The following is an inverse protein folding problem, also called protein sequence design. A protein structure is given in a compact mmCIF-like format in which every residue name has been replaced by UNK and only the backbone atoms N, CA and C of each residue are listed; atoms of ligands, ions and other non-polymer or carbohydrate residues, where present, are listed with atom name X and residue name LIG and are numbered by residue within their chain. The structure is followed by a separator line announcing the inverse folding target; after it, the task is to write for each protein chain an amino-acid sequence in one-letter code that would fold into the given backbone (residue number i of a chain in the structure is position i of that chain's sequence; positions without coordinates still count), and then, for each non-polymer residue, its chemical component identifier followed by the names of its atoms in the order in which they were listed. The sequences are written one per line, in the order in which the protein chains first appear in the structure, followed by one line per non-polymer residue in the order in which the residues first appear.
data_IF_388807114493
#
_entry.id   IF_388807114493
#
_cell.length_a   1.000
_cell.length_b   1.000
_cell.length_c   1.000
_cell.angle_alpha   90.00
_cell.angle_beta   90.00
_cell.angle_gamma   90.00
#
_symmetry.space_group_name_H-M   'P 1'
#
loop_
_entity.id
_entity.type
_entity.pdbx_description
1 polymer ?
#
# COMPACT_ATOMS: atom_id res chain seq x y z
N UNK A 1 10.57 21.27 34.04
CA UNK A 1 9.70 20.07 35.46
C UNK A 1 8.88 21.25 36.39
N UNK A 2 9.04 22.48 36.44
CA UNK A 2 7.63 23.32 36.07
C UNK A 2 6.68 23.51 35.28
N UNK A 3 7.25 23.25 33.46
CA UNK A 3 5.91 24.04 32.71
C UNK A 3 5.18 22.29 32.84
N UNK A 4 5.56 21.02 33.51
CA UNK A 4 4.67 19.73 33.15
C UNK A 4 3.59 19.55 34.35
N UNK A 5 4.06 20.43 35.48
CA UNK A 5 3.50 20.73 36.56
C UNK A 5 2.09 21.75 36.36
N UNK A 6 2.81 22.84 35.49
CA UNK A 6 2.04 24.14 35.55
C UNK A 6 0.46 23.50 34.31
N UNK A 7 0.70 22.87 33.55
CA UNK A 7 -0.06 22.51 32.65
C UNK A 7 -0.82 21.53 33.19
N UNK A 8 -0.24 20.51 33.90
CA UNK A 8 -1.18 19.66 34.65
C UNK A 8 -2.22 20.06 35.44
N UNK A 9 -1.94 20.69 36.15
CA UNK A 9 -2.88 21.72 37.28
C UNK A 9 -4.18 22.24 36.35
N UNK A 10 -3.20 23.37 35.59
CA UNK A 10 -4.75 24.15 34.26
C UNK A 10 -5.41 23.16 33.89
N UNK A 11 -5.16 22.10 33.40
CA UNK A 11 -6.05 20.70 33.05
C UNK A 11 -7.35 20.56 33.59
N UNK A 12 -6.74 19.83 35.49
CA UNK A 12 -7.12 19.78 36.32
C UNK A 12 -8.44 20.91 36.95
N UNK A 13 -8.06 22.34 36.79
CA UNK A 13 -8.94 23.10 36.92
C UNK A 13 -9.92 23.23 36.06
N UNK A 14 -9.49 23.29 34.57
CA UNK A 14 -10.32 23.04 33.36
C UNK A 14 -11.55 22.04 33.34
N UNK A 15 -11.20 20.94 34.35
CA UNK A 15 -12.10 19.24 34.35
C UNK A 15 -13.20 20.23 35.34
N UNK A 16 -12.70 20.62 36.91
CA UNK A 16 -13.55 21.07 37.89
C UNK A 16 -14.12 21.81 37.68
N UNK A 17 -14.09 23.04 36.89
CA UNK A 17 -14.77 24.19 37.12
C UNK A 17 -16.40 24.25 36.69
N UNK A 18 -16.91 22.88 35.08
CA UNK A 18 -18.05 23.18 35.16
C UNK A 18 -19.12 22.30 36.13
N UNK A 19 -18.10 21.26 36.87
CA UNK A 19 -18.91 20.74 37.82
C UNK A 19 -19.14 21.83 39.13
N UNK A 20 -18.37 22.56 39.77
CA UNK A 20 -18.58 23.33 40.21
C UNK A 20 -20.19 24.52 40.18
N UNK A 21 -19.48 25.16 38.91
CA UNK A 21 -20.65 26.04 37.91
C UNK A 21 -22.05 25.33 38.11
N UNK A 22 -22.13 23.98 37.80
CA UNK A 22 -23.62 23.19 37.68
C UNK A 22 -24.25 23.18 38.81
N UNK A 23 -23.03 22.83 40.30
CA UNK A 23 -23.29 22.58 41.76
C UNK A 23 -23.82 24.17 42.27
N UNK A 24 -23.33 25.03 41.79
CA UNK A 24 -23.39 26.45 42.06
C UNK A 24 -24.77 26.78 41.53
N UNK A 25 -24.82 26.66 40.16
CA UNK A 25 -26.36 27.05 39.62
C UNK A 25 -27.61 26.25 39.67
N UNK A 26 -27.70 25.20 40.62
CA UNK A 26 -28.61 24.18 41.56
C UNK A 26 -29.09 25.07 43.00
N UNK A 27 -27.50 25.46 43.92
CA UNK A 27 -27.79 25.86 44.87
C UNK A 27 -28.41 27.12 44.50
N UNK A 28 -29.00 28.09 43.71
CA UNK A 28 -28.86 29.49 43.18
C UNK A 28 -30.11 29.73 42.71
N UNK A 29 -30.79 28.74 42.34
CA UNK A 29 -32.53 28.20 41.83
C UNK A 29 -33.16 27.77 43.17
N UNK A 30 -32.26 27.25 44.01
CA UNK A 30 -33.59 26.77 44.83
C UNK A 30 -32.92 27.98 46.06
N UNK A 31 -32.39 29.23 45.86
CA UNK A 31 -32.57 30.53 46.52
C UNK A 31 -33.15 31.79 45.84
N UNK A 32 -34.05 31.26 45.22
CA UNK A 32 -34.87 32.15 43.89
C UNK A 32 -33.94 33.39 43.25
N UNK A 33 -32.46 32.60 43.31
CA UNK A 33 -31.63 33.79 42.15
C UNK A 33 -31.28 33.49 40.46
N UNK A 34 -32.69 33.10 40.03
CA UNK A 34 -32.56 32.85 38.91
C UNK A 34 -31.45 33.93 38.07
N UNK A 35 -31.00 34.72 37.87
CA UNK A 35 -30.33 35.49 37.54
C UNK A 35 -28.84 35.11 37.32
N UNK A 36 -28.16 35.43 38.25
CA UNK A 36 -27.20 34.48 38.57
C UNK A 36 -27.27 33.25 38.54
N UNK A 37 -27.77 32.37 38.51
CA UNK A 37 -27.78 31.05 38.29
C UNK A 37 -28.23 30.97 36.80
N UNK A 38 -28.72 31.47 35.75
CA UNK A 38 -28.65 31.54 34.47
C UNK A 38 -27.08 31.68 34.28
N UNK A 39 -26.87 32.96 34.55
CA UNK A 39 -25.15 32.66 34.13
C UNK A 39 -24.40 32.16 34.37
N UNK A 40 -24.92 31.16 35.49
CA UNK A 40 -23.89 30.14 35.94
C UNK A 40 -24.03 28.82 34.71
N UNK A 41 -25.31 28.72 34.06
CA UNK A 41 -25.61 27.84 33.23
C UNK A 41 -24.82 28.20 31.92
N UNK A 42 -24.79 29.44 31.43
CA UNK A 42 -23.80 29.54 30.75
C UNK A 42 -22.80 29.75 30.61
N UNK A 43 -21.78 29.85 31.77
CA UNK A 43 -20.49 29.36 32.09
C UNK A 43 -20.36 27.58 31.71
N UNK A 44 -21.14 26.66 32.15
CA UNK A 44 -21.16 25.73 32.52
C UNK A 44 -21.12 25.11 30.83
N UNK A 45 -21.91 25.62 30.39
CA UNK A 45 -21.73 25.56 28.68
C UNK A 45 -20.44 25.49 27.73
N UNK A 46 -20.47 26.86 28.65
CA UNK A 46 -18.77 27.44 27.46
C UNK A 46 -17.56 26.43 28.05
N UNK A 47 -17.33 26.24 29.12
CA UNK A 47 -16.66 25.50 29.46
C UNK A 47 -16.65 23.88 29.66
N UNK A 48 -17.86 23.21 29.35
CA UNK A 48 -18.27 21.97 29.56
C UNK A 48 -18.12 21.43 27.57
N UNK A 49 -18.55 22.33 26.88
CA UNK A 49 -18.88 21.45 25.70
C UNK A 49 -17.43 21.54 24.78
N UNK A 50 -16.32 22.37 25.33
CA UNK A 50 -14.54 21.61 24.78
C UNK A 50 -14.34 20.36 25.34
N UNK A 51 -14.61 19.79 26.73
CA UNK A 51 -14.76 18.07 27.33
C UNK A 51 -15.11 16.98 26.64
N UNK A 52 -16.60 17.65 25.86
CA UNK A 52 -17.01 16.60 24.98
C UNK A 52 -16.15 16.11 24.04
N UNK A 53 -15.65 17.28 23.59
CA UNK A 53 -14.22 17.24 21.94
C UNK A 53 -13.59 15.54 22.70
N UNK A 54 -13.44 15.97 23.80
CA UNK A 54 -11.98 15.51 24.23
C UNK A 54 -11.98 13.78 24.64
N UNK A 55 -13.14 13.60 24.89
CA UNK A 55 -13.74 11.99 25.52
C UNK A 55 -14.71 11.68 24.42
N UNK A 56 -14.77 12.11 23.07
CA UNK A 56 -15.16 11.94 21.62
C UNK A 56 -14.06 10.90 20.92
N UNK A 57 -13.62 9.95 21.69
CA UNK A 57 -12.49 8.96 20.88
C UNK A 57 -13.89 8.74 19.80
N UNK A 58 -13.47 9.26 18.12
CA UNK A 58 -13.92 8.40 17.14
C UNK A 58 -13.10 7.29 17.19
N UNK A 59 -14.56 6.31 17.18
CA UNK A 59 -14.25 5.16 16.83
C UNK A 59 -14.16 5.44 14.76
N UNK A 60 -12.92 5.47 14.99
CA UNK A 60 -12.43 5.82 13.34
C UNK A 60 -12.67 4.28 12.79
N UNK A 61 -13.80 4.64 12.05
CA UNK A 61 -14.23 3.90 11.06
C UNK A 61 -13.66 4.04 10.22
N UNK A 62 -11.98 3.38 9.62
CA UNK A 62 -11.46 3.17 8.32
C UNK A 62 -12.11 3.24 7.39
N UNK A 63 -12.25 4.34 6.32
CA UNK A 63 -13.11 4.33 5.42
C UNK A 63 -11.71 3.36 5.00
N UNK A 64 -11.79 2.02 4.29
CA UNK A 64 -11.08 1.23 3.46
C UNK A 64 -10.95 2.58 2.51
N UNK A 65 -9.55 3.29 2.70
CA UNK A 65 -9.43 3.50 1.00
C UNK A 65 -8.97 2.32 -0.07
N UNK A 66 -9.44 2.54 -1.62
CA UNK A 66 -9.66 1.69 -1.95
C UNK A 66 -7.83 1.84 -2.52
N UNK A 67 -7.19 0.13 -2.37
CA UNK A 67 -6.18 0.09 -2.40
C UNK A 67 -6.03 -1.42 -3.90
N UNK A 68 -4.38 -0.98 -4.59
CA UNK A 68 -4.41 -2.60 -5.29
C UNK A 68 -4.11 -3.67 -5.16
N UNK A 69 -4.49 -4.97 -5.32
CA UNK A 69 -4.63 -5.74 -4.89
C UNK A 69 -3.20 -6.03 -4.92
N UNK A 70 -3.02 -7.17 -3.88
CA UNK A 70 -1.48 -7.66 -3.58
C UNK A 70 -0.92 -9.21 -3.70
N UNK A 71 -0.16 -9.55 -4.64
CA UNK A 71 -0.18 -11.16 -4.47
C UNK A 71 0.86 -10.97 -3.94
N UNK A 72 1.10 -11.63 -2.53
CA UNK A 72 2.62 -12.29 -2.20
C UNK A 72 3.13 -13.24 -2.55
N UNK A 73 4.62 -12.59 -2.95
CA UNK A 73 5.55 -13.54 -3.25
C UNK A 73 5.87 -14.72 -2.13
N UNK A 74 5.02 -16.32 -2.57
CA UNK A 74 5.27 -17.70 -1.46
C UNK A 74 6.98 -17.99 -1.43
N UNK A 75 7.05 -18.79 -0.20
CA UNK A 75 8.49 -19.33 -0.23
C UNK A 75 8.47 -20.56 -0.80
N UNK A 76 7.62 -21.49 -1.15
CA UNK A 76 7.52 -22.47 -1.81
C UNK A 76 7.90 -22.66 -3.49
N UNK A 77 8.39 -23.66 -3.66
CA UNK A 77 8.56 -23.68 -5.50
C UNK A 77 7.12 -24.24 -6.24
N UNK A 78 6.27 -24.73 -5.34
CA UNK A 78 5.31 -25.02 -6.16
C UNK A 78 4.52 -23.88 -5.92
N UNK A 79 4.30 -22.98 -5.29
CA UNK A 79 3.44 -21.57 -5.16
C UNK A 79 4.09 -20.94 -6.07
N UNK A 80 5.31 -20.70 -5.80
CA UNK A 80 6.15 -19.72 -6.62
C UNK A 80 5.28 -19.78 -8.61
N UNK A 81 5.45 -21.49 -8.51
CA UNK A 81 5.58 -21.79 -10.16
C UNK A 81 3.28 -21.29 -10.50
N UNK A 82 2.66 -21.50 -8.97
CA UNK A 82 1.69 -20.71 -9.60
C UNK A 82 0.95 -19.38 -9.71
N UNK A 83 1.99 -18.49 -9.16
CA UNK A 83 2.09 -17.27 -8.87
C UNK A 83 2.98 -16.74 -10.18
N UNK A 84 3.72 -17.36 -10.82
CA UNK A 84 4.45 -17.03 -12.05
C UNK A 84 3.30 -17.53 -13.06
N UNK A 85 2.51 -18.61 -13.25
CA UNK A 85 1.66 -19.15 -14.57
C UNK A 85 0.30 -17.93 -14.39
N UNK A 86 -0.12 -16.96 -13.32
CA UNK A 86 -1.12 -16.59 -13.33
C UNK A 86 -0.69 -15.12 -13.74
N UNK A 87 0.48 -14.75 -13.22
CA UNK A 87 1.02 -13.66 -14.01
C UNK A 87 1.35 -13.92 -15.67
N UNK A 88 1.87 -14.95 -15.91
CA UNK A 88 2.27 -15.15 -17.29
C UNK A 88 1.19 -15.58 -18.43
N UNK A 89 -0.23 -15.89 -18.03
CA UNK A 89 -0.92 -16.54 -17.99
C UNK A 89 -0.61 -17.83 -19.04
N UNK A 90 0.26 -18.92 -18.13
CA UNK A 90 1.08 -19.67 -18.59
C UNK A 90 1.41 -19.78 -19.89
N UNK A 91 2.12 -18.41 -20.40
CA UNK A 91 3.50 -19.02 -21.54
C UNK A 91 4.36 -19.65 -21.00
N UNK A 92 4.54 -20.43 -21.99
CA UNK A 92 5.75 -21.53 -22.33
C UNK A 92 6.96 -21.72 -22.63
N UNK A 93 6.90 -20.52 -22.85
CA UNK A 93 8.70 -20.09 -23.09
C UNK A 93 9.20 -19.35 -22.19
N UNK A 94 8.43 -18.67 -21.30
CA UNK A 94 8.80 -18.02 -19.87
C UNK A 94 8.57 -19.04 -18.76
N UNK A 95 7.69 -20.05 -18.76
CA UNK A 95 7.51 -20.58 -17.42
C UNK A 95 8.74 -21.84 -17.53
N UNK A 96 9.19 -22.22 -19.16
CA UNK A 96 10.14 -22.97 -19.04
C UNK A 96 11.54 -22.39 -18.52
N UNK A 97 11.73 -20.90 -18.38
CA UNK A 97 12.76 -20.23 -17.76
C UNK A 97 12.29 -19.99 -16.45
N UNK A 98 11.45 -20.08 -15.94
CA UNK A 98 11.01 -19.93 -14.41
C UNK A 98 11.60 -21.10 -14.10
N UNK A 99 11.34 -22.23 -14.37
CA UNK A 99 11.44 -23.21 -13.82
C UNK A 99 12.59 -23.78 -14.13
N UNK A 100 13.48 -23.10 -14.58
CA UNK A 100 15.29 -23.54 -14.59
C UNK A 100 15.52 -22.69 -13.82
N UNK A 101 15.22 -21.26 -13.51
CA UNK A 101 15.72 -20.63 -12.19
C UNK A 101 15.39 -20.89 -10.62
N UNK A 102 14.52 -21.55 -10.80
CA UNK A 102 13.76 -21.95 -9.92
C UNK A 102 14.20 -23.30 -9.09
N UNK A 103 14.87 -24.14 -10.14
CA UNK A 103 15.94 -25.56 -9.98
C UNK A 103 17.18 -25.11 -9.53
N UNK A 104 17.89 -24.15 -10.41
CA UNK A 104 19.18 -24.00 -9.92
C UNK A 104 19.43 -22.44 -10.01
N UNK A 105 18.90 -21.42 -8.84
CA UNK A 105 18.90 -20.23 -9.18
C UNK A 105 20.35 -19.63 -9.35
N UNK A 106 21.50 -20.04 -8.47
CA UNK A 106 22.77 -19.42 -8.63
C UNK A 106 23.35 -19.46 -10.37
N UNK A 107 23.09 -20.87 -10.71
CA UNK A 107 23.77 -21.27 -12.02
C UNK A 107 23.14 -20.62 -13.07
N UNK A 108 21.43 -19.99 -12.74
CA UNK A 108 21.13 -19.89 -13.08
C UNK A 108 21.51 -17.73 -13.79
N UNK A 109 21.64 -17.14 -12.36
CA UNK A 109 22.10 -16.13 -12.39
C UNK A 109 23.70 -16.09 -13.24
N UNK A 110 24.33 -16.84 -13.08
CA UNK A 110 25.63 -17.24 -13.38
C UNK A 110 25.64 -17.62 -14.91
N UNK A 111 24.80 -17.95 -15.10
CA UNK A 111 24.80 -18.52 -17.10
C UNK A 111 23.93 -17.03 -17.60
N UNK A 112 23.07 -16.27 -17.14
CA UNK A 112 22.48 -14.80 -17.52
C UNK A 112 23.64 -13.72 -17.75
N UNK A 113 24.49 -13.80 -16.27
CA UNK A 113 26.00 -13.02 -16.79
C UNK A 113 26.79 -13.38 -17.57
N UNK A 114 26.75 -14.46 -17.78
CA UNK A 114 28.24 -15.20 -18.34
C UNK A 114 27.60 -14.99 -20.35
N UNK A 115 26.11 -15.26 -20.44
CA UNK A 115 25.42 -14.73 -21.67
C UNK A 115 25.81 -12.87 -22.16
N UNK A 116 26.24 -12.24 -21.28
CA UNK A 116 26.13 -10.87 -21.66
C UNK A 116 25.30 -10.32 -22.27
N UNK A 117 23.99 -10.74 -21.41
CA UNK A 117 23.01 -10.14 -21.43
C UNK A 117 22.71 -8.61 -20.91
N UNK A 118 21.85 -7.63 -21.77
CA UNK A 118 21.52 -6.47 -21.02
C UNK A 118 21.20 -6.46 -20.01
N UNK A 119 20.70 -7.89 -19.28
CA UNK A 119 20.03 -7.68 -18.11
C UNK A 119 21.26 -8.26 -16.90
N UNK A 120 22.28 -8.17 -17.56
CA UNK A 120 24.05 -9.03 -16.73
C UNK A 120 24.02 -8.25 -15.14
N UNK A 121 24.07 -6.80 -15.42
CA UNK A 121 24.24 -6.20 -13.95
C UNK A 121 22.86 -5.98 -12.80
N UNK A 122 21.72 -6.76 -13.55
CA UNK A 122 20.35 -7.21 -12.41
C UNK A 122 20.88 -8.36 -12.05
N UNK A 123 21.01 -9.71 -12.57
CA UNK A 123 21.42 -11.15 -12.14
C UNK A 123 22.72 -10.96 -11.13
N UNK A 124 23.75 -9.85 -11.29
CA UNK A 124 25.07 -9.34 -10.83
C UNK A 124 24.76 -8.99 -9.51
N UNK A 125 23.65 -7.89 -9.21
CA UNK A 125 23.35 -7.91 -8.01
C UNK A 125 22.81 -8.80 -7.09
N UNK A 126 21.56 -9.01 -7.68
CA UNK A 126 21.12 -10.33 -7.02
C UNK A 126 22.01 -11.43 -6.45
N UNK A 127 22.74 -12.06 -7.03
CA UNK A 127 24.18 -13.02 -6.87
C UNK A 127 25.01 -12.12 -5.24
N UNK A 128 25.09 -10.59 -5.60
CA UNK A 128 25.89 -10.13 -4.90
C UNK A 128 24.73 -9.41 -3.47
N UNK A 129 23.73 -9.88 -3.36
CA UNK A 129 22.92 -9.71 -2.39
C UNK A 129 22.47 -11.22 -1.49
N UNK A 130 22.88 -11.94 -2.08
CA UNK A 130 22.24 -13.56 -2.17
C UNK A 130 23.88 -13.53 -0.94
N UNK A 131 24.95 -13.47 -1.65
CA UNK A 131 26.21 -13.43 -0.68
C UNK A 131 26.21 -12.97 0.40
N UNK A 132 25.53 -12.09 0.69
CA UNK A 132 24.86 -11.21 2.05
C UNK A 132 23.87 -12.13 2.95
N UNK A 133 22.56 -12.31 1.89
CA UNK A 133 21.69 -12.86 3.13
C UNK A 133 21.96 -14.55 3.39
N UNK A 134 22.03 -15.26 2.20
CA UNK A 134 22.45 -16.56 2.02
C UNK A 134 21.39 -17.04 2.12
N UNK A 135 20.29 -16.90 1.80
CA UNK A 135 18.68 -17.44 1.43
C UNK A 135 18.86 -17.74 -0.23
N UNK A 136 18.37 -19.12 0.15
CA UNK A 136 17.77 -19.67 -1.31
C UNK A 136 17.00 -19.39 -1.62
N UNK A 137 16.00 -19.35 -0.28
CA UNK A 137 14.45 -18.82 -0.95
C UNK A 137 14.49 -17.59 -0.87
N UNK A 138 14.67 -17.30 -1.15
CA UNK A 138 15.05 -15.47 -1.30
C UNK A 138 15.60 -15.05 -2.51
N UNK A 139 16.73 -15.86 -3.05
CA UNK A 139 17.10 -15.81 -4.66
C UNK A 139 15.96 -16.46 -5.60
N UNK A 140 15.50 -17.47 -4.82
CA UNK A 140 14.63 -17.84 -5.80
C UNK A 140 13.43 -17.20 -6.27
N UNK A 141 12.68 -16.61 -4.96
CA UNK A 141 11.58 -15.21 -5.41
C UNK A 141 12.09 -14.20 -6.52
N UNK A 142 13.15 -13.85 -5.84
CA UNK A 142 13.95 -13.00 -6.99
C UNK A 142 14.48 -13.27 -8.21
N UNK A 143 15.02 -14.23 -8.83
CA UNK A 143 15.08 -14.71 -9.96
C UNK A 143 14.11 -15.52 -11.01
N UNK A 144 13.14 -15.29 -9.51
CA UNK A 144 11.15 -15.73 -10.70
C UNK A 144 11.09 -14.36 -11.09
N UNK A 145 11.12 -13.60 -10.52
CA UNK A 145 10.50 -12.03 -10.71
C UNK A 145 11.38 -11.35 -11.92
N UNK A 146 12.65 -11.44 -11.95
CA UNK A 146 13.64 -11.22 -12.65
C UNK A 146 13.44 -11.75 -14.30
N UNK A 147 13.69 -12.89 -14.00
CA UNK A 147 13.03 -13.92 -15.28
C UNK A 147 11.29 -13.73 -16.08
N UNK A 148 10.50 -13.05 -15.65
CA UNK A 148 9.41 -12.48 -15.93
C UNK A 148 8.86 -10.99 -15.84
N UNK A 149 9.99 -9.91 -15.72
CA UNK A 149 10.75 -8.68 -15.57
C UNK A 149 10.63 -8.32 -16.55
N UNK A 150 12.23 -9.75 -16.95
CA UNK A 150 12.94 -9.75 -18.52
C UNK A 150 11.82 -9.81 -19.57
N UNK A 151 10.67 -10.56 -19.45
CA UNK A 151 9.62 -10.91 -20.46
C UNK A 151 8.88 -9.69 -20.83
N UNK A 152 8.62 -8.56 -20.03
CA UNK A 152 8.01 -7.66 -20.02
C UNK A 152 6.29 -8.32 -19.32
N UNK A 153 6.55 -9.56 -18.29
CA UNK A 153 5.34 -9.41 -18.21
C UNK A 153 4.99 -8.71 -16.58
N UNK A 154 6.09 -8.54 -15.99
CA UNK A 154 6.05 -7.44 -14.98
C UNK A 154 6.70 -6.29 -15.00
N UNK A 155 6.97 -4.89 -14.21
CA UNK A 155 7.34 -3.86 -14.27
C UNK A 155 7.47 -3.28 -12.79
N UNK A 156 8.99 -3.12 -12.91
CA UNK A 156 9.32 -2.32 -11.10
C UNK A 156 9.13 -1.03 -11.60
N UNK A 157 8.95 -0.28 -10.31
CA UNK A 157 8.61 1.28 -10.25
C UNK A 157 9.70 1.45 -8.95
N UNK A 158 9.75 2.40 -8.84
CA UNK A 158 10.51 3.01 -8.03
C UNK A 158 9.63 3.88 -7.37
N UNK A 159 9.06 4.68 -6.18
CA UNK A 159 8.19 5.03 -5.79
C UNK A 159 7.76 6.46 -5.64
N UNK A 160 9.08 7.15 -6.55
CA UNK A 160 8.88 8.49 -7.34
C UNK A 160 9.05 8.40 -8.84
N UNK A 161 9.05 7.47 -9.36
CA UNK A 161 8.51 7.02 -10.91
C UNK A 161 7.78 8.32 -11.09
N UNK A 162 7.89 8.99 -12.36
CA UNK A 162 6.68 10.06 -13.05
C UNK A 162 5.80 9.71 -13.58
N UNK A 163 4.62 10.35 -13.63
CA UNK A 163 4.12 9.36 -14.59
C UNK A 163 4.19 9.34 -16.47
N UNK A 164 5.26 9.85 -17.03
CA UNK A 164 5.73 9.41 -18.18
C UNK A 164 6.46 8.18 -18.21
N UNK A 165 7.13 7.85 -17.03
CA UNK A 165 8.39 7.00 -16.80
C UNK A 165 7.14 5.84 -16.80
N UNK A 166 6.11 5.64 -16.05
CA UNK A 166 4.88 5.19 -15.71
C UNK A 166 4.41 4.54 -16.74
N UNK A 167 3.99 5.59 -17.55
CA UNK A 167 3.29 4.87 -18.55
C UNK A 167 3.76 4.50 -19.87
N UNK A 168 5.44 4.48 -19.65
CA UNK A 168 5.96 4.24 -20.80
C UNK A 168 6.06 2.57 -20.34
N UNK A 169 7.05 2.33 -18.94
CA UNK A 169 7.18 0.70 -18.59
C UNK A 169 5.34 0.10 -18.42
N UNK A 170 4.46 0.82 -18.37
CA UNK A 170 3.37 -0.01 -18.37
C UNK A 170 2.51 -0.20 -20.07
N UNK A 171 2.74 0.46 -20.94
CA UNK A 171 2.45 0.36 -22.07
C UNK A 171 3.64 -0.83 -22.63
N UNK A 172 4.71 -0.85 -22.12
CA UNK A 172 6.05 -2.25 -22.55
C UNK A 172 5.30 -3.93 -22.27
N UNK A 173 3.72 -3.64 -20.77
CA UNK A 173 4.02 -4.91 -20.33
C UNK A 173 3.04 -5.54 -21.77
N UNK A 174 3.67 -7.02 -21.81
CA UNK A 174 3.29 -7.94 -22.83
C UNK A 174 1.59 -7.96 -22.24
N UNK A 175 1.37 -8.71 -21.71
CA UNK A 175 -0.75 -8.23 -21.17
C UNK A 175 -0.76 -7.62 -21.58
N UNK A 176 -0.80 -5.66 -21.85
CA UNK A 176 -1.07 -5.31 -22.02
C UNK A 176 -1.14 -5.53 -23.52
N UNK A 177 -0.06 -5.56 -24.33
CA UNK A 177 -0.17 -5.54 -25.95
C UNK A 177 -1.11 -6.98 -26.46
N UNK A 178 -0.61 -7.64 -25.80
CA UNK A 178 -1.28 -9.16 -26.15
C UNK A 178 -3.05 -8.79 -25.96
N UNK A 179 -4.03 -8.04 -24.58
CA UNK A 179 -5.00 -7.70 -24.42
C UNK A 179 -5.67 -6.80 -25.51
N UNK A 180 -4.63 -5.67 -25.99
CA UNK A 180 -5.06 -4.41 -26.68
C UNK A 180 -5.77 -3.85 -25.42
N UNK A 181 -5.42 -3.57 -23.80
CA UNK A 181 -6.00 -3.01 -23.26
C UNK A 181 -5.37 -1.64 -23.11
N UNK A 182 -7.00 -0.45 -22.66
CA UNK A 182 -6.90 0.63 -23.21
C UNK A 182 -6.10 1.57 -22.11
N UNK A 183 -5.46 2.70 -22.40
CA UNK A 183 -4.87 3.44 -20.89
C UNK A 183 -5.24 5.02 -21.23
N UNK A 184 -6.39 5.19 -20.79
CA UNK A 184 -6.68 7.05 -20.92
C UNK A 184 -5.55 7.54 -20.10
N UNK A 185 -5.01 8.01 -20.93
CA UNK A 185 -3.48 9.03 -20.19
C UNK A 185 -4.38 10.49 -19.85
N UNK A 186 -4.95 10.55 -20.22
CA UNK A 186 -6.39 11.86 -20.19
C UNK A 186 -6.51 11.79 -18.80
N UNK A 187 -7.11 10.60 -18.25
CA UNK A 187 -7.56 10.51 -16.67
C UNK A 187 -6.53 10.38 -15.73
N UNK A 188 -5.18 10.54 -15.77
CA UNK A 188 -4.25 10.23 -14.97
C UNK A 188 -3.40 11.49 -14.42
N UNK A 189 -3.28 11.85 -13.09
CA UNK A 189 -2.55 13.28 -13.31
C UNK A 189 -1.54 13.59 -12.95
N UNK A 190 -0.36 14.19 -13.25
CA UNK A 190 0.78 14.24 -12.93
C UNK A 190 1.54 14.29 -11.36
N UNK A 191 0.49 14.46 -10.42
CA UNK A 191 1.09 14.88 -9.36
C UNK A 191 0.37 13.96 -8.54
N UNK A 192 -0.05 12.96 -9.31
CA UNK A 192 -0.26 11.13 -8.51
C UNK A 192 1.18 10.17 -8.18
N UNK A 193 0.50 9.41 -7.70
CA UNK A 193 1.45 7.99 -7.24
C UNK A 193 1.07 6.70 -8.29
N UNK A 194 1.96 5.94 -8.03
CA UNK A 194 2.09 4.30 -9.09
C UNK A 194 0.59 3.51 -8.09
N UNK A 195 0.41 4.38 -6.94
CA UNK A 195 -0.89 3.28 -6.40
C UNK A 195 -1.80 3.69 -7.16
N UNK A 196 -2.34 5.39 -7.02
CA UNK A 196 -3.28 6.23 -7.70
C UNK A 196 -3.47 6.03 -9.27
N UNK A 197 -2.47 5.80 -9.87
CA UNK A 197 -2.88 5.93 -10.94
C UNK A 197 -2.90 4.02 -11.38
N UNK A 198 -2.71 3.12 -11.04
CA UNK A 198 -3.25 1.64 -11.00
C UNK A 198 -4.37 1.83 -10.50
N UNK A 199 -4.90 2.24 -9.40
CA UNK A 199 -6.49 2.18 -8.91
C UNK A 199 -7.54 2.60 -10.28
N UNK A 200 -6.85 4.04 -10.75
CA UNK A 200 -7.42 4.40 -11.96
C UNK A 200 -7.53 3.53 -13.26
N UNK A 201 -6.57 3.00 -13.70
CA UNK A 201 -6.91 2.42 -14.42
C UNK A 201 -7.21 0.67 -14.17
N UNK A 202 -7.12 0.23 -12.71
CA UNK A 202 -7.89 -0.62 -12.64
C UNK A 202 -9.58 -0.86 -13.10
N UNK A 203 -10.22 0.73 -12.47
CA UNK A 203 -11.35 0.69 -12.80
C UNK A 203 -11.69 1.23 -14.37
N UNK A 204 -10.97 1.19 -15.39
CA UNK A 204 -11.30 1.07 -16.39
C UNK A 204 -11.21 -0.29 -16.97
N UNK A 205 -10.10 -1.12 -16.63
CA UNK A 205 -10.43 -2.57 -16.76
C UNK A 205 -11.12 -3.64 -16.10
N UNK A 206 -11.73 -3.24 -15.30
CA UNK A 206 -12.46 -3.95 -14.83
C UNK A 206 -13.77 -4.78 -15.46
N UNK A 207 -14.30 -3.77 -16.33
CA UNK A 207 -15.54 -4.47 -17.60
C UNK A 207 -14.88 -5.25 -18.44
N UNK A 208 -13.32 -5.31 -18.43
CA UNK A 208 -12.88 -6.35 -20.01
C UNK A 208 -12.21 -7.47 -19.13
N UNK A 209 -12.18 -7.65 -17.83
CA UNK A 209 -12.01 -8.63 -16.92
C UNK A 209 -10.27 -8.67 -16.75
N UNK A 210 -9.34 -7.71 -16.48
CA UNK A 210 -8.50 -7.62 -15.96
C UNK A 210 -8.32 -6.32 -14.91
N UNK A 211 -6.84 -6.70 -14.32
CA UNK A 211 -6.63 -5.17 -13.54
C UNK A 211 -5.22 -5.78 -13.31
N UNK A 212 -4.64 -4.34 -12.66
CA UNK A 212 -3.45 -4.07 -12.12
C UNK A 212 -3.22 -5.19 -10.57
N UNK A 213 -2.39 -5.94 -10.51
CA UNK A 213 -1.42 -6.09 -9.10
C UNK A 213 -0.47 -5.76 -8.75
N UNK A 214 -0.49 -5.43 -7.43
CA UNK A 214 0.81 -5.42 -6.88
C UNK A 214 1.64 -6.56 -6.36
N UNK A 215 2.62 -7.01 -6.65
CA UNK A 215 3.67 -8.47 -6.34
C UNK A 215 4.64 -7.72 -4.98
N UNK A 216 4.02 -8.52 -3.46
CA UNK A 216 4.43 -7.80 -2.42
C UNK A 216 5.91 -9.41 -2.59
N UNK A 217 7.25 -8.52 -2.94
CA UNK A 217 8.31 -8.67 -2.96
C UNK A 217 8.72 -8.15 -1.33
N UNK A 218 8.73 -7.57 -0.64
CA UNK A 218 9.05 -7.03 0.55
C UNK A 218 10.40 -6.02 0.65
N UNK A 219 10.42 -5.20 -0.42
CA UNK A 219 11.09 -4.52 -0.97
C UNK A 219 10.40 -2.97 -1.59
N UNK A 220 10.75 -1.95 -1.51
CA UNK A 220 10.59 -0.31 -1.29
C UNK A 220 10.56 -0.16 -3.07
N UNK A 221 10.20 -0.69 -3.61
CA UNK A 221 9.92 -0.45 -5.40
C UNK A 221 8.62 -1.59 -5.27
N UNK A 222 6.99 -1.10 -6.15
CA UNK A 222 6.71 -1.75 -6.92
C UNK A 222 6.86 -2.11 -7.84
N UNK A 223 6.18 -3.92 -7.77
CA UNK A 223 6.33 -4.48 -8.76
C UNK A 223 4.90 -4.84 -9.25
N UNK A 224 4.81 -4.31 -10.47
CA UNK A 224 3.43 -4.56 -11.09
C UNK A 224 3.11 -5.26 -12.43
N UNK A 225 1.67 -6.71 -12.03
CA UNK A 225 1.54 -7.19 -12.85
C UNK A 225 0.21 -7.04 -13.41
N UNK A 226 -0.13 -7.38 -14.88
CA UNK A 226 -1.40 -7.59 -15.09
C UNK A 226 -2.27 -9.36 -15.16
N UNK A 227 -3.55 -9.17 -14.72
CA UNK A 227 -3.87 -10.70 -14.37
C UNK A 227 -5.18 -10.23 -14.36
N UNK A 228 -5.67 -11.34 -15.46
CA UNK A 228 -6.86 -11.42 -15.83
C UNK A 228 -7.95 -11.44 -13.67
N UNK A 229 -9.16 -10.92 -13.68
CA UNK A 229 -10.02 -10.87 -12.99
C UNK A 229 -10.60 -12.66 -12.45
N UNK A 230 -10.43 -13.23 -11.97
CA UNK A 230 -10.28 -14.30 -11.67
C UNK A 230 -11.86 -14.25 -10.95
N UNK A 231 -13.14 -14.78 -11.91
CA UNK A 231 -14.29 -15.11 -11.17
C UNK A 231 -14.60 -15.97 -10.78
N UNK A 232 -13.53 -17.61 -10.60
CA UNK A 232 -13.45 -18.45 -9.47
C UNK A 232 -14.05 -18.59 -8.37
N UNK A 233 -15.46 -18.71 -8.33
CA UNK A 233 -15.66 -19.23 -7.14
C UNK A 233 -15.67 -20.24 -7.51
N UNK A 234 -14.63 -21.12 -6.36
CA UNK A 234 -14.22 -22.10 -6.12
C UNK A 234 -14.94 -23.55 -6.47
#
# INVERSE_FOLDING_TARGET
MKEKLYNGCINLVIILLPFAMVWGTVTLFKNDEYIKGGLCVLGALLFGLPIIGLFSKSKDIKKENPSVPQIPLPTTKKELIKVAKRITCNDKDIMNVVLQGLESPKDFCQMEIKAASEKKYDYQQLLDWYEEEKSITNLKKMVMLYAIGNSNYVAGFDWKDDLETFLWKMKELRCLKQHNLPINDSSLTSDGDISQWCLLINEQWKPLGFQIMFIDADSDEYWVAIVPITTDIE
#
